data_IF_720073033375
#
_entry.id   IF_720073033375
#
_cell.length_a   1.000
_cell.length_b   1.000
_cell.length_c   1.000
_cell.angle_alpha   90.00
_cell.angle_beta   90.00
_cell.angle_gamma   90.00
#
_symmetry.space_group_name_H-M   'P 1'
#
loop_
_entity.id
_entity.type
_entity.pdbx_description
1 polymer ?
#
# COMPACT_ATOMS: atom_id res chain seq x y z
N UNK A 1 15.65 -4.10 -7.42
CA UNK A 1 14.76 -4.78 -8.38
C UNK A 1 15.74 -4.66 -9.25
N UNK A 2 16.25 -6.00 -10.57
CA UNK A 2 16.94 -5.97 -11.54
C UNK A 2 16.18 -6.23 -12.89
N UNK A 3 16.54 -5.83 -14.37
CA UNK A 3 15.72 -6.44 -15.46
C UNK A 3 17.06 -7.08 -15.37
N UNK A 4 16.70 -8.93 -16.31
CA UNK A 4 17.94 -9.44 -16.54
C UNK A 4 17.55 -9.45 -18.37
N UNK A 5 18.51 -9.47 -18.96
CA UNK A 5 18.16 -9.89 -20.42
C UNK A 5 18.28 -11.23 -21.01
N UNK A 6 17.42 -12.05 -21.42
CA UNK A 6 17.86 -13.55 -21.74
C UNK A 6 17.97 -13.34 -23.14
N UNK A 7 19.07 -14.23 -23.31
CA UNK A 7 19.58 -14.20 -25.34
C UNK A 7 18.37 -15.39 -25.55
N UNK A 8 18.08 -14.64 -26.36
CA UNK A 8 16.82 -15.16 -27.70
C UNK A 8 15.67 -14.73 -26.67
N UNK A 9 15.03 -14.43 -25.77
CA UNK A 9 13.97 -14.51 -24.70
C UNK A 9 13.31 -12.69 -24.30
N UNK A 10 12.52 -12.63 -23.72
CA UNK A 10 11.65 -12.44 -23.00
C UNK A 10 12.59 -11.53 -21.57
N UNK A 11 12.87 -10.46 -21.46
CA UNK A 11 13.96 -10.18 -20.19
C UNK A 11 12.56 -10.18 -18.87
N UNK A 12 13.74 -10.64 -17.84
CA UNK A 12 12.87 -10.95 -16.37
C UNK A 12 13.85 -10.12 -15.54
N UNK A 13 12.93 -10.07 -14.60
CA UNK A 13 12.65 -9.29 -13.47
C UNK A 13 13.37 -10.09 -12.23
N UNK A 14 14.34 -10.00 -11.42
CA UNK A 14 15.02 -10.26 -10.50
C UNK A 14 15.11 -9.50 -9.43
N UNK A 15 14.02 -9.87 -8.23
CA UNK A 15 13.33 -8.80 -7.04
C UNK A 15 14.26 -10.10 -5.94
N UNK A 16 15.40 -8.79 -5.22
CA UNK A 16 16.08 -9.22 -4.28
C UNK A 16 15.58 -8.46 -3.09
N UNK A 17 15.49 -9.89 -2.38
CA UNK A 17 14.37 -9.35 -1.05
C UNK A 17 15.51 -8.63 0.22
N UNK A 18 15.17 -7.89 0.62
CA UNK A 18 16.19 -7.14 1.75
C UNK A 18 16.06 -7.84 3.05
N UNK A 19 17.85 -8.24 3.03
CA UNK A 19 17.72 -8.92 4.67
C UNK A 19 16.52 -8.06 5.53
N UNK A 20 16.01 -9.20 6.49
CA UNK A 20 15.86 -8.09 7.71
C UNK A 20 14.95 -7.76 7.66
N UNK A 21 14.05 -7.92 6.18
CA UNK A 21 12.59 -7.09 5.95
C UNK A 21 11.57 -8.11 6.54
N UNK A 22 11.34 -9.41 5.86
CA UNK A 22 10.93 -10.55 5.90
C UNK A 22 11.26 -11.85 5.76
N UNK A 23 11.05 -12.92 6.63
CA UNK A 23 11.52 -14.10 6.72
C UNK A 23 11.32 -14.85 5.24
N UNK A 24 11.17 -15.89 6.02
CA UNK A 24 10.96 -16.94 3.86
C UNK A 24 9.76 -16.94 3.88
N UNK A 25 8.77 -17.47 5.11
CA UNK A 25 7.54 -17.50 5.14
C UNK A 25 6.39 -16.42 5.20
N UNK A 26 6.72 -15.27 5.73
CA UNK A 26 6.21 -14.12 5.16
C UNK A 26 6.79 -14.10 3.29
N UNK A 27 7.27 -14.38 3.20
CA UNK A 27 7.98 -14.12 1.11
C UNK A 27 6.97 -14.92 0.71
N UNK A 28 7.35 -16.73 1.21
CA UNK A 28 6.51 -17.37 0.85
C UNK A 28 4.76 -17.01 0.47
N UNK A 29 4.44 -16.78 1.18
CA UNK A 29 3.17 -16.21 1.61
C UNK A 29 2.81 -15.31 0.63
N UNK A 30 3.56 -14.12 0.42
CA UNK A 30 3.55 -13.35 -0.98
C UNK A 30 3.78 -13.89 -2.11
N UNK A 31 4.17 -14.93 -2.49
CA UNK A 31 4.15 -15.48 -3.49
C UNK A 31 3.00 -16.65 -3.72
N UNK A 32 2.67 -17.14 -2.79
CA UNK A 32 1.33 -18.22 -2.76
C UNK A 32 0.00 -17.00 -3.01
N UNK A 33 -0.01 -16.26 -2.55
CA UNK A 33 -0.86 -14.89 -3.10
C UNK A 33 -1.25 -14.69 -4.24
N UNK A 34 0.21 -14.68 -4.80
CA UNK A 34 0.75 -14.10 -5.79
C UNK A 34 -0.15 -14.88 -7.04
N UNK A 35 0.43 -16.58 -7.00
CA UNK A 35 0.18 -17.38 -7.52
C UNK A 35 -1.44 -17.44 -7.81
N UNK A 36 -2.12 -17.82 -6.43
CA UNK A 36 -3.43 -17.32 -6.18
C UNK A 36 -4.51 -16.76 -7.25
N UNK A 37 -3.80 -15.35 -7.03
CA UNK A 37 -4.43 -14.32 -8.27
C UNK A 37 -4.32 -14.25 -9.65
N UNK A 38 -3.07 -15.09 -9.80
CA UNK A 38 -2.76 -15.28 -11.24
C UNK A 38 -3.85 -16.17 -11.73
N UNK A 39 -4.42 -17.55 -10.75
CA UNK A 39 -5.18 -18.51 -11.33
C UNK A 39 -6.52 -18.14 -11.09
N UNK A 40 -7.02 -16.93 -10.02
CA UNK A 40 -8.53 -16.26 -10.47
C UNK A 40 -8.43 -15.87 -11.34
N UNK A 41 -7.63 -15.53 -12.59
CA UNK A 41 -7.89 -14.30 -13.54
C UNK A 41 -7.57 -12.56 -13.07
N UNK A 42 -6.73 -12.90 -12.05
CA UNK A 42 -6.71 -11.08 -11.68
C UNK A 42 -4.67 -11.17 -12.66
N UNK A 43 -4.79 -10.27 -13.54
CA UNK A 43 -3.87 -9.37 -14.13
C UNK A 43 -3.27 -9.17 -13.25
N UNK A 44 -2.19 -9.87 -12.58
CA UNK A 44 -1.20 -10.05 -11.79
C UNK A 44 0.14 -11.20 -11.90
N UNK A 45 1.40 -10.42 -12.43
CA UNK A 45 2.57 -11.12 -12.56
C UNK A 45 3.56 -12.19 -11.65
N UNK A 46 2.50 -13.43 -11.71
CA UNK A 46 3.31 -13.89 -10.17
C UNK A 46 4.61 -14.31 -10.64
N UNK A 47 5.72 -14.82 -9.66
CA UNK A 47 6.89 -15.32 -9.41
C UNK A 47 7.25 -16.99 -10.42
N UNK A 48 8.20 -16.75 -10.91
CA UNK A 48 8.65 -18.09 -12.21
C UNK A 48 8.71 -19.27 -10.76
N UNK A 49 7.96 -19.97 -11.18
CA UNK A 49 7.83 -21.32 -10.69
C UNK A 49 9.41 -22.57 -11.22
N UNK A 50 10.16 -23.24 -10.38
CA UNK A 50 11.25 -23.98 -11.30
C UNK A 50 10.46 -25.31 -11.20
N UNK A 51 11.12 -26.08 -11.79
CA UNK A 51 10.55 -27.56 -12.10
C UNK A 51 10.02 -28.12 -10.88
N UNK A 52 10.44 -27.70 -9.22
CA UNK A 52 10.06 -28.36 -8.49
C UNK A 52 9.06 -27.38 -7.73
N UNK A 53 8.68 -26.51 -8.13
CA UNK A 53 7.05 -25.84 -7.89
C UNK A 53 7.44 -24.60 -6.45
N UNK A 54 9.26 -24.27 -6.68
CA UNK A 54 9.89 -23.34 -5.96
C UNK A 54 9.88 -21.80 -6.50
N UNK A 55 9.48 -21.09 -5.79
CA UNK A 55 9.40 -19.14 -6.42
C UNK A 55 10.24 -18.81 -5.70
N UNK A 56 11.16 -19.19 -4.32
CA UNK A 56 12.16 -18.18 -3.47
C UNK A 56 13.33 -19.01 -3.65
N UNK A 57 14.01 -18.10 -4.13
CA UNK A 57 15.73 -18.65 -4.15
C UNK A 57 16.92 -17.47 -3.22
N UNK A 58 17.92 -18.68 -3.31
CA UNK A 58 19.20 -17.93 -2.62
C UNK A 58 20.42 -17.89 -3.05
N UNK A 59 20.79 -16.54 -3.30
CA UNK A 59 22.03 -16.40 -3.75
C UNK A 59 22.78 -15.74 -2.68
N UNK A 60 24.20 -15.78 -2.25
CA UNK A 60 24.84 -15.41 -1.12
C UNK A 60 23.89 -15.34 0.16
N UNK A 61 23.99 -14.10 0.63
CA UNK A 61 23.57 -13.36 2.03
C UNK A 61 21.87 -12.69 1.56
N UNK A 62 21.60 -13.05 -0.02
CA UNK A 62 20.55 -12.68 -0.16
C UNK A 62 19.17 -14.02 -0.96
N UNK A 63 17.77 -13.15 -0.33
CA UNK A 63 17.00 -13.95 -0.73
C UNK A 63 16.51 -13.28 -2.20
N UNK A 64 16.10 -14.29 -3.33
CA UNK A 64 15.42 -13.45 -4.59
C UNK A 64 14.49 -14.48 -5.38
N UNK A 65 13.50 -13.83 -5.85
CA UNK A 65 12.51 -14.47 -6.82
C UNK A 65 12.70 -13.70 -8.22
N UNK A 66 12.15 -14.63 -9.37
CA UNK A 66 12.24 -14.12 -10.96
C UNK A 66 11.22 -13.90 -11.35
N UNK A 67 10.38 -13.28 -12.20
CA UNK A 67 9.14 -12.57 -12.62
C UNK A 67 9.16 -12.07 -13.65
N UNK A 68 8.38 -12.75 -14.93
CA UNK A 68 7.97 -12.47 -15.66
C UNK A 68 8.20 -10.68 -16.10
N UNK A 69 8.99 -10.06 -17.22
CA UNK A 69 8.95 -8.88 -17.47
C UNK A 69 7.64 -8.37 -18.11
N UNK A 70 7.02 -7.03 -17.67
CA UNK A 70 5.65 -6.82 -18.32
C UNK A 70 6.23 -5.06 -18.63
N UNK A 71 6.11 -4.26 -19.21
CA UNK A 71 5.55 -3.23 -19.82
C UNK A 71 3.96 -2.59 -19.90
N UNK A 72 4.14 -1.30 -19.34
CA UNK A 72 2.78 -0.64 -19.42
C UNK A 72 2.79 0.73 -19.27
N UNK A 73 1.82 1.63 -18.96
CA UNK A 73 1.44 2.98 -18.87
C UNK A 73 0.63 3.12 -17.75
N UNK A 74 0.69 4.18 -16.81
CA UNK A 74 0.29 4.82 -15.98
C UNK A 74 -1.63 5.04 -16.60
N UNK A 75 -2.49 4.22 -15.30
CA UNK A 75 -3.89 4.10 -15.77
C UNK A 75 -4.28 5.63 -16.09
N UNK A 76 -4.95 6.02 -16.60
CA UNK A 76 -5.31 7.26 -16.64
C UNK A 76 -6.77 7.56 -15.87
N UNK A 77 -6.62 7.85 -15.15
CA UNK A 77 -7.75 8.19 -13.72
C UNK A 77 -9.06 9.25 -14.29
N UNK A 78 -8.47 10.13 -15.35
CA UNK A 78 -9.64 10.96 -15.91
C UNK A 78 -11.03 10.25 -16.61
N UNK A 79 -10.47 9.20 -17.16
CA UNK A 79 -11.24 8.68 -18.41
C UNK A 79 -12.39 7.00 -16.85
N UNK A 80 -13.68 7.38 -16.80
CA UNK A 80 -14.78 6.81 -16.26
C UNK A 80 -14.82 5.65 -16.30
N UNK A 81 -14.50 4.94 -17.61
CA UNK A 81 -14.68 3.29 -17.96
C UNK A 81 -12.85 3.17 -17.55
N UNK A 82 -11.73 3.39 -17.51
CA UNK A 82 -10.51 3.23 -16.75
C UNK A 82 -10.36 2.56 -15.66
N UNK A 83 -11.42 3.72 -14.91
CA UNK A 83 -11.93 3.62 -13.25
C UNK A 83 -12.90 2.47 -13.35
N UNK A 84 -13.82 2.09 -14.04
CA UNK A 84 -14.71 1.15 -13.51
C UNK A 84 -13.74 -0.22 -13.94
N UNK A 85 -12.74 -0.27 -14.87
CA UNK A 85 -11.84 -1.28 -15.03
C UNK A 85 -10.77 -1.85 -14.17
N UNK A 86 -10.70 -0.24 -13.54
CA UNK A 86 -9.59 -0.55 -12.15
C UNK A 86 -10.89 -1.18 -11.36
N UNK A 87 -12.06 -0.78 -10.71
CA UNK A 87 -12.81 -1.16 -9.99
C UNK A 87 -13.10 -2.64 -10.18
N UNK A 88 -13.20 -3.09 -11.37
CA UNK A 88 -13.80 -4.96 -11.96
C UNK A 88 -12.20 -5.50 -11.01
N UNK A 89 -11.15 -5.11 -11.29
CA UNK A 89 -9.56 -5.16 -11.26
C UNK A 89 -9.44 -5.28 -9.82
N UNK A 90 -9.88 -4.38 -8.47
CA UNK A 90 -9.76 -4.71 -7.59
C UNK A 90 -10.92 -5.70 -6.77
N UNK A 91 -11.54 -5.58 -7.69
CA UNK A 91 -13.00 -6.70 -6.75
C UNK A 91 -12.32 -7.91 -7.25
N UNK A 92 -11.97 -8.41 -8.12
CA UNK A 92 -11.16 -9.53 -8.55
C UNK A 92 -10.06 -9.84 -7.32
N UNK A 93 -9.67 -9.04 -7.17
CA UNK A 93 -8.15 -9.00 -6.25
C UNK A 93 -8.92 -9.67 -5.06
N UNK A 94 -9.87 -8.99 -4.50
CA UNK A 94 -10.20 -8.54 -2.87
C UNK A 94 -10.93 -10.17 -3.09
N UNK A 95 -11.74 -10.58 -3.76
CA UNK A 95 -12.76 -11.74 -3.98
C UNK A 95 -11.76 -12.79 -3.98
N UNK A 96 -10.60 -13.19 -4.73
CA UNK A 96 -9.49 -13.69 -3.69
C UNK A 96 -8.72 -13.56 -2.42
N UNK A 97 -8.92 -12.40 -2.01
CA UNK A 97 -7.61 -11.88 -1.20
C UNK A 97 -8.86 -12.31 0.15
N UNK A 98 -10.22 -12.42 0.13
CA UNK A 98 -11.18 -13.09 1.21
C UNK A 98 -11.08 -14.45 0.82
N UNK A 99 -10.97 -15.41 0.34
CA UNK A 99 -10.71 -16.55 0.62
C UNK A 99 -9.79 -17.40 1.29
N UNK A 100 -8.58 -16.74 1.72
CA UNK A 100 -7.55 -17.36 2.81
C UNK A 100 -7.27 -16.05 3.99
N UNK A 101 -6.97 -15.90 4.76
CA UNK A 101 -6.15 -15.13 5.60
C UNK A 101 -4.22 -15.77 5.76
N UNK A 102 -3.88 -14.51 5.84
CA UNK A 102 -2.39 -14.45 6.41
C UNK A 102 -2.14 -14.96 7.29
N UNK A 103 -1.16 -16.04 7.70
CA UNK A 103 -0.80 -16.28 8.99
C UNK A 103 0.90 -15.62 9.40
N UNK A 104 1.32 -14.95 8.42
CA UNK A 104 2.86 -14.46 8.69
C UNK A 104 2.99 -13.62 8.15
N UNK A 105 2.19 -12.27 7.10
CA UNK A 105 2.14 -11.32 7.36
C UNK A 105 1.68 -10.51 7.99
N UNK A 106 1.99 -9.46 8.41
CA UNK A 106 1.14 -7.85 9.00
C UNK A 106 -0.29 -7.70 8.66
N UNK A 107 -0.85 -7.49 9.75
CA UNK A 107 -1.98 -6.60 9.69
C UNK A 107 -1.53 -4.81 9.67
N UNK A 108 -2.57 -4.09 8.93
CA UNK A 108 -2.11 -3.04 8.94
C UNK A 108 -3.23 -2.43 9.63
N UNK A 109 -2.96 -1.63 10.89
CA UNK A 109 -3.17 -1.30 12.54
C UNK A 109 -2.88 0.00 12.93
N UNK A 110 -3.11 0.51 13.49
CA UNK A 110 -2.82 1.94 14.40
C UNK A 110 -1.22 1.48 15.10
N UNK A 111 -1.03 0.43 15.40
CA UNK A 111 -0.13 0.50 16.24
C UNK A 111 1.45 0.01 15.65
N UNK A 112 1.02 -0.66 14.39
CA UNK A 112 2.29 -0.92 13.52
C UNK A 112 2.52 0.17 12.61
N UNK A 113 1.57 0.85 11.82
CA UNK A 113 1.72 2.17 11.32
C UNK A 113 1.94 3.63 11.69
N UNK A 114 1.00 3.71 12.75
CA UNK A 114 1.01 4.83 13.73
C UNK A 114 2.05 5.28 14.70
N UNK A 115 1.73 4.26 15.97
CA UNK A 115 2.42 4.46 17.22
C UNK A 115 3.76 4.03 17.00
N UNK A 116 4.01 2.58 16.79
CA UNK A 116 5.59 2.20 16.81
C UNK A 116 6.44 2.98 15.58
N UNK A 117 5.48 3.93 14.60
CA UNK A 117 6.56 4.83 13.65
C UNK A 117 6.63 6.13 14.58
N UNK A 118 6.11 6.56 14.96
CA UNK A 118 5.82 7.89 16.25
C UNK A 118 6.62 7.79 17.04
N UNK A 119 6.73 6.44 17.43
CA UNK A 119 8.07 6.34 18.75
C UNK A 119 8.70 6.40 18.31
N UNK A 120 9.17 5.21 17.12
CA UNK A 120 10.59 5.02 15.99
C UNK A 120 11.37 6.46 16.24
N UNK A 121 10.83 7.42 15.74
CA UNK A 121 10.93 8.70 14.95
C UNK A 121 11.66 9.73 15.99
N UNK A 122 10.68 9.40 17.92
CA UNK A 122 11.31 10.17 18.59
C UNK A 122 12.42 9.50 19.39
N UNK A 123 12.56 8.06 19.66
CA UNK A 123 13.39 6.98 19.77
C UNK A 123 14.64 7.76 19.91
N UNK A 124 14.92 7.51 18.18
CA UNK A 124 15.75 7.93 17.46
C UNK A 124 16.36 9.49 16.82
N UNK A 125 16.00 10.52 17.81
CA UNK A 125 16.06 11.74 17.48
C UNK A 125 16.35 12.02 16.29
N UNK A 126 15.23 11.70 15.36
CA UNK A 126 14.82 12.12 14.52
C UNK A 126 14.21 13.88 14.26
N UNK A 127 13.40 13.94 14.86
CA UNK A 127 12.59 15.31 15.34
C UNK A 127 13.74 16.58 16.16
N UNK A 128 13.85 17.68 14.75
CA UNK A 128 13.99 18.70 15.99
C UNK A 128 13.78 19.44 17.14
N UNK A 129 14.88 19.25 18.28
CA UNK A 129 14.18 19.41 19.33
C UNK A 129 13.62 20.44 19.28
N UNK A 130 13.39 21.43 19.55
CA UNK A 130 12.26 22.64 18.84
C UNK A 130 11.12 22.03 18.57
N UNK A 131 10.83 21.11 17.55
CA UNK A 131 9.39 20.79 16.65
C UNK A 131 9.11 19.46 18.07
N UNK A 132 10.08 18.76 18.61
CA UNK A 132 9.51 17.73 19.24
C UNK A 132 8.21 17.72 20.18
N UNK A 133 8.27 18.96 20.99
CA UNK A 133 6.96 18.77 21.61
C UNK A 133 5.39 18.97 21.06
N UNK A 134 5.51 19.77 20.17
CA UNK A 134 4.49 19.85 19.22
C UNK A 134 4.49 18.52 18.03
N UNK A 135 5.77 18.10 17.97
CA UNK A 135 5.40 16.44 16.95
C UNK A 135 4.64 15.62 18.05
N UNK A 136 5.07 15.26 19.35
CA UNK A 136 4.63 14.42 20.36
C UNK A 136 2.90 14.71 20.83
N UNK A 137 2.80 15.84 20.74
CA UNK A 137 1.17 16.29 21.36
C UNK A 137 0.20 15.95 19.91
N UNK A 138 0.91 16.71 18.65
CA UNK A 138 -0.08 16.53 17.41
C UNK A 138 -0.52 15.01 17.00
N UNK A 139 0.44 14.26 17.18
CA UNK A 139 0.68 12.76 16.70
C UNK A 139 0.32 11.76 18.01
N UNK A 140 -0.02 12.06 19.31
CA UNK A 140 -0.99 11.54 20.64
C UNK A 140 -2.37 12.23 19.75
N UNK A 141 -3.01 13.25 19.15
CA UNK A 141 -4.11 13.67 19.23
C UNK A 141 -4.80 12.52 17.80
N UNK A 142 -3.97 12.75 16.84
CA UNK A 142 -3.77 12.22 15.38
C UNK A 142 -4.48 10.77 15.64
N UNK A 143 -3.44 9.81 16.67
CA UNK A 143 -3.42 8.40 17.00
C UNK A 143 -5.21 8.38 17.70
N UNK A 144 -5.37 8.89 18.50
CA UNK A 144 -6.60 9.14 18.98
C UNK A 144 -7.71 9.10 18.13
N UNK A 145 -7.87 10.32 17.30
CA UNK A 145 -8.58 10.56 16.33
C UNK A 145 -8.73 9.05 15.00
N UNK A 146 -7.45 8.41 14.92
CA UNK A 146 -7.44 7.79 13.99
C UNK A 146 -8.38 6.67 14.73
N UNK A 147 -7.93 5.93 15.94
CA UNK A 147 -8.70 4.96 16.45
C UNK A 147 -10.65 5.49 16.62
N UNK A 148 -10.95 6.43 17.01
CA UNK A 148 -12.58 6.89 16.74
C UNK A 148 -12.79 6.69 15.08
N UNK A 149 -12.05 6.98 14.21
CA UNK A 149 -12.32 6.39 12.98
C UNK A 149 -12.57 5.00 12.79
N UNK A 150 -11.79 3.99 13.56
CA UNK A 150 -11.96 2.67 13.46
C UNK A 150 -13.31 2.52 14.59
N UNK A 151 -13.83 3.50 15.24
CA UNK A 151 -14.96 2.81 16.04
C UNK A 151 -16.44 3.34 15.62
N UNK A 152 -16.32 4.21 14.90
CA UNK A 152 -17.28 4.82 13.94
C UNK A 152 -17.27 3.66 12.27
N UNK A 153 -16.48 2.68 12.11
CA UNK A 153 -16.53 1.99 10.96
C UNK A 153 -17.03 0.97 11.67
N UNK A 154 -16.87 0.65 13.10
CA UNK A 154 -16.78 -1.09 13.64
C UNK A 154 -16.16 -1.60 13.37
N UNK A 155 -16.99 -2.99 13.54
CA UNK A 155 -15.77 -4.14 13.54
C UNK A 155 -16.38 -4.41 11.75
N UNK A 156 -14.98 -4.37 11.18
CA UNK A 156 -14.97 -4.55 9.54
C UNK A 156 -13.91 -6.01 9.12
N UNK A 157 -14.76 -6.54 8.10
CA UNK A 157 -13.71 -7.59 7.74
C UNK A 157 -12.18 -7.29 7.23
N UNK A 158 -11.65 -7.57 7.39
CA UNK A 158 -9.61 -8.17 6.85
C UNK A 158 -9.37 -8.74 5.93
N UNK A 159 -9.27 -8.37 4.78
CA UNK A 159 -9.11 -9.50 3.92
C UNK A 159 -7.55 -9.11 3.35
N UNK A 160 -7.13 -10.27 2.56
CA UNK A 160 -5.48 -9.99 2.12
C UNK A 160 -5.76 -9.10 1.03
N UNK A 161 -4.77 -7.72 0.68
CA UNK A 161 -4.41 -6.47 0.01
C UNK A 161 -3.45 -7.08 -0.60
N UNK A 162 -3.29 -5.73 -2.05
CA UNK A 162 -2.20 -5.04 -2.50
C UNK A 162 -1.35 -4.62 -1.10
N UNK A 163 -2.47 -3.91 -0.34
CA UNK A 163 -1.44 -3.47 0.43
C UNK A 163 -0.92 -1.46 0.49
N UNK A 164 -0.64 -1.59 -1.17
CA UNK A 164 -0.08 -0.27 -1.20
C UNK A 164 -0.23 -0.05 -2.60
N UNK A 165 -1.96 -0.34 -2.91
CA UNK A 165 -2.32 -0.36 -4.45
C UNK A 165 -2.55 1.81 -4.68
N UNK A 166 -1.69 1.85 -5.52
CA UNK A 166 -1.49 2.81 -6.07
C UNK A 166 -1.04 3.03 -7.51
N UNK A 167 -1.42 4.15 -8.21
CA UNK A 167 -0.77 4.37 -9.89
C UNK A 167 0.49 3.81 -10.40
N UNK A 168 1.15 4.29 -9.17
CA UNK A 168 2.76 3.82 -9.75
C UNK A 168 3.21 2.11 -9.76
N UNK A 169 2.16 1.45 -9.01
CA UNK A 169 1.68 -0.05 -8.98
C UNK A 169 1.05 -0.36 -9.82
N UNK A 170 0.17 0.19 -10.83
CA UNK A 170 -0.32 -0.33 -11.87
C UNK A 170 0.11 0.00 -13.37
N UNK A 171 0.29 -0.97 -13.91
CA UNK A 171 0.40 -0.66 -15.39
C UNK A 171 -0.68 -1.28 -16.13
N UNK A 172 -0.90 -0.18 -17.91
CA UNK A 172 -1.99 -0.44 -18.15
C UNK A 172 -1.46 -0.57 -19.72
N UNK A 173 -1.81 -1.97 -19.98
CA UNK A 173 -1.42 -2.40 -21.39
C UNK A 173 -3.52 -2.50 -21.75
N UNK A 174 -2.88 -2.63 -23.53
CA UNK A 174 -4.36 -2.88 -24.23
C UNK A 174 -5.56 -3.92 -23.51
N UNK A 175 -4.67 -4.86 -22.45
CA UNK A 175 -5.52 -6.11 -21.84
C UNK A 175 -6.13 -5.57 -20.90
N UNK A 176 -6.11 -4.20 -20.10
CA UNK A 176 -6.28 -3.16 -19.30
C UNK A 176 -5.16 -3.22 -18.01
N UNK A 177 -5.45 -3.44 -16.72
CA UNK A 177 -5.02 -3.15 -15.46
C UNK A 177 -4.19 -4.43 -15.50
N UNK A 178 -2.61 -3.93 -15.04
CA UNK A 178 -1.63 -5.06 -14.37
C UNK A 178 -1.18 -4.45 -13.16
N UNK A 179 -1.32 -5.39 -11.93
CA UNK A 179 -0.77 -4.98 -10.73
C UNK A 179 0.51 -5.43 -10.37
N UNK A 180 1.62 -4.51 -10.19
CA UNK A 180 2.78 -5.47 -9.87
C UNK A 180 3.26 -4.85 -8.76
N UNK A 181 4.01 -5.86 -7.94
CA UNK A 181 4.66 -5.94 -6.65
C UNK A 181 3.58 -5.99 -5.76
N UNK A 182 3.67 -6.95 -5.22
CA UNK A 182 3.01 -7.16 -4.04
C UNK A 182 4.12 -7.30 -2.31
N UNK A 183 5.04 -6.51 -2.62
CA UNK A 183 6.34 -6.77 -1.17
C UNK A 183 5.27 -6.04 -0.42
N UNK A 184 4.43 -5.41 -0.33
CA UNK A 184 3.80 -4.27 0.88
C UNK A 184 2.22 -5.18 1.07
N UNK A 185 2.21 -6.38 0.30
CA UNK A 185 0.51 -6.79 0.61
C UNK A 185 0.24 -7.60 2.21
N UNK A 186 -0.60 -7.37 2.51
CA UNK A 186 -0.58 -7.47 4.42
C UNK A 186 -2.29 -7.69 4.29
N UNK A 187 -2.93 -8.02 5.18
CA UNK A 187 -4.10 -7.95 6.00
C UNK A 187 -4.85 -7.03 6.53
N UNK A 188 -6.05 -6.21 5.73
CA UNK A 188 -6.56 -5.32 6.31
C UNK A 188 -7.45 -4.60 5.39
N UNK A 189 -8.13 -3.27 5.87
CA UNK A 189 -9.87 -3.17 5.34
C UNK A 189 -9.40 -2.80 3.66
N UNK A 190 -10.21 -2.94 3.01
CA UNK A 190 -10.65 -3.50 1.38
C UNK A 190 -10.61 -1.78 0.77
N UNK A 191 -10.75 -1.00 1.71
CA UNK A 191 -10.69 0.27 1.22
C UNK A 191 -9.40 1.00 0.96
N UNK A 192 -8.07 0.14 1.48
CA UNK A 192 -7.08 0.75 1.86
C UNK A 192 -6.57 0.44 0.70
N UNK A 193 -6.85 -0.27 -0.29
CA UNK A 193 -6.25 -0.51 -2.15
C UNK A 193 -7.57 0.56 -3.12
N UNK A 194 -8.21 0.99 -2.40
CA UNK A 194 -9.07 1.96 -2.69
C UNK A 194 -9.12 3.28 -3.14
N UNK A 195 -8.90 3.90 -1.46
CA UNK A 195 -8.63 5.48 -1.74
C UNK A 195 -7.72 6.13 -2.04
N UNK A 196 -6.84 5.29 -2.38
CA UNK A 196 -5.36 6.11 -3.24
C UNK A 196 -5.36 6.50 -4.79
N UNK A 197 -6.78 6.26 -5.23
CA UNK A 197 -7.03 6.13 -6.79
C UNK A 197 -7.88 8.04 -6.87
N UNK A 198 -8.45 8.36 -5.53
CA UNK A 198 -9.34 9.11 -5.12
C UNK A 198 -8.16 10.64 -5.36
N UNK A 199 -8.54 11.63 -6.00
CA UNK A 199 -7.78 12.63 -6.18
C UNK A 199 -9.08 14.08 -6.63
N UNK A 200 -8.56 15.17 -6.19
CA UNK A 200 -9.53 16.48 -6.49
C UNK A 200 -10.35 16.57 -5.78
N UNK A 201 -11.53 17.73 -5.30
CA UNK A 201 -12.08 18.08 -4.76
C UNK A 201 -13.15 16.78 -4.26
N UNK A 202 -13.96 17.58 -3.27
CA UNK A 202 -14.95 16.26 -2.49
C UNK A 202 -15.78 15.74 -3.50
N UNK A 203 -16.32 16.40 -4.32
CA UNK A 203 -17.25 15.83 -5.94
C UNK A 203 -16.39 15.17 -6.51
N UNK A 204 -15.47 15.48 -6.86
CA UNK A 204 -14.16 14.71 -7.78
C UNK A 204 -14.28 13.51 -6.98
N UNK A 205 -13.81 13.69 -5.64
CA UNK A 205 -13.55 12.08 -5.05
C UNK A 205 -14.76 11.21 -4.91
N UNK A 206 -15.98 11.79 -4.49
CA UNK A 206 -17.51 11.37 -4.99
C UNK A 206 -17.82 9.96 -5.92
N UNK A 207 -17.48 11.62 -6.75
CA UNK A 207 -17.51 10.77 -8.15
C UNK A 207 -16.63 9.57 -8.60
N UNK A 208 -15.28 9.67 -8.31
CA UNK A 208 -14.16 8.42 -8.97
C UNK A 208 -14.73 7.51 -7.94
N UNK A 209 -15.17 7.32 -6.63
CA UNK A 209 -15.32 6.19 -5.49
C UNK A 209 -16.57 5.68 -6.17
N UNK A 210 -17.49 6.11 -6.62
CA UNK A 210 -18.80 5.39 -7.44
C UNK A 210 -18.25 5.09 -8.39
N UNK A 211 -17.59 5.23 -9.57
CA UNK A 211 -17.59 4.81 -10.57
C UNK A 211 -16.15 3.29 -10.63
N UNK A 212 -15.72 3.41 -9.09
CA UNK A 212 -14.42 2.18 -8.79
C UNK A 212 -15.72 1.29 -8.22
N UNK A 213 -16.76 1.55 -7.45
CA UNK A 213 -17.89 0.99 -6.70
C UNK A 213 -18.46 0.25 -7.81
N UNK A 214 -18.73 0.67 -8.99
CA UNK A 214 -19.81 0.07 -9.87
C UNK A 214 -18.92 -1.07 -10.65
N UNK A 215 -17.46 -0.81 -10.90
CA UNK A 215 -16.87 -1.86 -11.13
C UNK A 215 -16.50 -3.19 -10.24
N UNK A 216 -16.32 -2.42 -8.94
CA UNK A 216 -15.77 -3.06 -7.78
C UNK A 216 -16.36 -4.32 -7.86
N UNK A 217 -18.26 -3.68 -7.26
CA UNK A 217 -19.32 -4.86 -6.96
C UNK A 217 -19.82 -5.63 -7.75
N UNK A 218 -19.48 -5.83 -9.21
CA UNK A 218 -19.35 -6.95 -9.85
C UNK A 218 -18.88 -8.24 -9.13
N UNK A 219 -17.81 -7.87 -8.40
CA UNK A 219 -17.04 -9.25 -8.12
C UNK A 219 -17.32 -8.97 -6.39
N UNK A 220 -17.75 -7.76 -5.20
CA UNK A 220 -17.35 -8.26 -3.86
C UNK A 220 -18.58 -7.20 -3.62
N UNK A 221 -19.00 -7.33 -2.38
CA UNK A 221 -20.04 -6.29 -2.06
C UNK A 221 -18.64 -5.26 -1.18
N UNK A 222 -18.72 -3.95 -1.27
CA UNK A 222 -18.10 -3.05 -0.38
C UNK A 222 -19.16 -2.35 1.17
N UNK A 223 -18.23 -2.35 1.83
CA UNK A 223 -18.97 -2.41 3.20
C UNK A 223 -18.73 -0.40 3.09
N UNK A 224 -19.70 0.19 3.00
CA UNK A 224 -19.90 1.69 2.87
C UNK A 224 -19.24 2.05 4.84
N UNK A 225 -19.28 1.47 5.92
CA UNK A 225 -18.91 1.73 6.88
C UNK A 225 -17.04 1.91 6.48
N UNK A 226 -16.31 1.36 5.74
CA UNK A 226 -14.92 1.54 5.93
C UNK A 226 -14.79 2.69 4.86
N UNK A 227 -15.68 3.48 4.76
CA UNK A 227 -15.82 4.90 3.93
C UNK A 227 -14.81 6.38 5.00
N UNK A 228 -15.36 5.46 6.28
CA UNK A 228 -14.93 6.35 8.15
C UNK A 228 -13.36 6.36 8.07
N UNK A 229 -12.38 5.04 7.32
CA UNK A 229 -10.89 4.44 7.21
C UNK A 229 -10.76 5.78 6.14
N UNK A 230 -11.02 6.67 5.62
CA UNK A 230 -10.05 6.85 4.44
C UNK A 230 -9.24 7.59 4.82
N UNK A 231 -9.41 8.54 6.11
CA UNK A 231 -8.72 9.92 6.18
C UNK A 231 -7.94 9.28 7.09
N UNK A 232 -8.10 8.05 7.85
CA UNK A 232 -7.34 7.63 9.25
C UNK A 232 -6.01 6.91 8.80
N UNK A 233 -6.21 5.76 7.36
CA UNK A 233 -5.28 5.24 6.75
C UNK A 233 -4.38 6.24 6.04
N UNK A 234 -4.65 6.93 5.68
CA UNK A 234 -3.86 8.59 4.45
C UNK A 234 -2.98 8.92 6.05
N UNK A 235 -3.70 9.40 7.28
CA UNK A 235 -2.66 9.68 8.18
C UNK A 235 -1.63 8.46 8.76
N UNK A 236 -2.05 7.33 8.93
CA UNK A 236 -1.61 6.43 9.16
C UNK A 236 -0.31 6.33 8.31
N UNK A 237 -0.72 6.06 6.91
CA UNK A 237 0.74 5.82 5.58
C UNK A 237 1.07 7.23 5.79
N UNK A 238 0.92 8.69 6.12
CA UNK A 238 1.62 9.69 6.45
C UNK A 238 3.43 9.49 7.58
N UNK A 239 2.78 9.14 8.85
CA UNK A 239 3.15 8.71 9.53
C UNK A 239 4.26 7.66 9.40
N UNK A 240 3.63 6.88 8.82
CA UNK A 240 4.20 5.59 8.49
C UNK A 240 5.72 5.68 7.09
N UNK A 241 4.96 6.44 6.40
CA UNK A 241 5.99 7.23 5.16
C UNK A 241 7.22 7.57 5.60
N UNK A 242 7.26 8.38 6.98
CA UNK A 242 8.51 9.26 7.39
C UNK A 242 9.63 8.06 8.52
N UNK A 243 8.62 7.45 8.94
CA UNK A 243 9.28 6.16 9.73
C UNK A 243 10.30 5.24 8.56
N UNK A 244 9.27 5.09 7.42
CA UNK A 244 10.12 3.74 6.87
C UNK A 244 11.60 4.68 6.05
N UNK A 245 11.45 6.06 5.89
CA UNK A 245 12.73 6.36 5.80
C UNK A 245 13.42 6.49 6.54
N UNK A 246 13.33 6.94 7.93
CA UNK A 246 14.01 6.91 8.95
C UNK A 246 14.48 5.64 9.67
N UNK A 247 14.11 4.84 9.50
CA UNK A 247 14.69 3.60 9.73
C UNK A 247 15.62 3.03 8.81
N UNK A 248 15.27 2.98 7.57
CA UNK A 248 16.58 3.42 6.35
C UNK A 248 17.85 4.46 6.11
N UNK A 249 17.47 5.05 7.02
CA UNK A 249 18.74 6.29 6.62
C UNK A 249 20.09 6.11 6.67
N UNK A 250 20.67 5.08 7.75
CA UNK A 250 21.93 4.49 7.21
C UNK A 250 22.26 3.99 6.35
N UNK A 251 21.41 3.80 5.55
CA UNK A 251 21.67 3.19 3.97
C UNK A 251 21.96 4.22 3.22
N UNK A 252 23.27 3.99 2.78
CA UNK A 252 23.63 5.28 1.55
C UNK A 252 23.00 5.83 0.58
N UNK A 253 22.05 4.37 0.21
CA UNK A 253 21.25 5.19 -0.79
C UNK A 253 19.91 5.93 -0.68
N UNK A 254 19.54 5.82 0.69
CA UNK A 254 18.73 6.98 1.37
C UNK A 254 18.51 8.54 1.32
N UNK A 255 19.87 9.10 1.90
CA UNK A 255 19.81 10.53 1.72
C UNK A 255 20.46 10.87 0.28
N UNK A 256 20.91 10.01 -0.64
CA UNK A 256 20.82 10.24 -2.04
C UNK A 256 19.67 10.63 -2.61
N UNK A 257 18.57 9.71 -2.68
CA UNK A 257 17.60 9.17 -3.19
C UNK A 257 16.30 10.59 -2.57
N UNK A 258 16.51 10.78 -1.20
CA UNK A 258 15.55 11.58 0.14
C UNK A 258 16.33 13.10 0.37
N UNK A 259 16.99 13.43 -0.55
CA UNK A 259 18.24 14.63 0.04
C UNK A 259 17.09 15.72 0.85
N UNK A 260 15.81 15.70 0.47
CA UNK A 260 15.21 16.95 1.63
C UNK A 260 14.71 16.10 2.87
N UNK A 261 14.89 14.99 2.85
CA UNK A 261 14.67 14.11 4.50
C UNK A 261 15.29 14.51 5.24
N UNK A 262 15.05 14.75 6.59
CA UNK A 262 15.96 15.01 7.94
C UNK A 262 16.45 16.25 7.69
N UNK A 263 15.68 17.08 7.49
CA UNK A 263 16.25 18.46 7.16
C UNK A 263 15.25 19.41 8.52
N UNK A 264 15.16 20.64 9.13
CA UNK A 264 13.91 21.18 9.54
C UNK A 264 12.97 21.62 8.80
N UNK A 265 13.19 21.79 7.54
CA UNK A 265 11.93 22.41 6.94
C UNK A 265 11.20 21.30 6.24
N UNK A 266 12.13 20.22 6.02
CA UNK A 266 11.16 18.91 5.79
C UNK A 266 9.96 18.07 7.52
N UNK A 267 10.73 18.30 8.30
CA UNK A 267 9.85 18.27 9.76
C UNK A 267 8.92 19.03 9.68
N UNK A 268 9.01 20.61 9.54
CA UNK A 268 7.89 21.73 9.72
C UNK A 268 6.85 21.16 8.77
N UNK A 269 7.34 20.56 7.86
CA UNK A 269 6.04 20.49 6.23
C UNK A 269 5.25 19.36 6.71
N UNK A 270 6.01 18.21 7.37
CA UNK A 270 5.48 16.84 8.19
C UNK A 270 4.58 17.17 9.09
N UNK A 271 4.77 18.21 9.71
CA UNK A 271 3.89 18.38 10.72
C UNK A 271 2.59 19.35 10.78
N UNK A 272 2.80 20.26 9.47
CA UNK A 272 1.99 20.66 8.78
C UNK A 272 0.69 20.24 8.64
N UNK A 273 1.48 18.98 7.37
CA UNK A 273 0.34 18.22 6.69
C UNK A 273 -0.37 17.48 7.70
N UNK A 274 0.31 16.69 8.62
CA UNK A 274 -0.05 16.05 9.45
C UNK A 274 -1.31 17.04 10.26
N UNK A 275 -1.42 17.66 10.77
CA UNK A 275 -2.19 19.21 11.14
C UNK A 275 -3.22 19.33 9.92
N UNK A 276 -2.82 19.79 8.57
CA UNK A 276 -4.41 19.73 8.10
C UNK A 276 -5.02 18.18 7.62
N UNK A 277 -4.33 17.13 8.28
CA UNK A 277 -5.37 15.91 8.06
C UNK A 277 -6.27 15.54 9.36
N UNK A 278 -6.12 15.92 10.45
CA UNK A 278 -6.91 16.49 11.81
C UNK A 278 -8.46 16.74 10.91
N UNK A 279 -8.45 18.26 10.70
CA UNK A 279 -10.53 18.39 10.40
C UNK A 279 -11.04 17.25 9.67
N UNK A 280 -10.03 16.52 8.61
CA UNK A 280 -10.80 15.52 7.96
C UNK A 280 -11.46 14.37 8.50
N UNK A 281 -10.28 13.91 9.53
CA UNK A 281 -10.87 13.08 9.89
C UNK A 281 -11.90 12.89 10.84
N UNK A 282 -12.27 14.33 10.95
CA UNK A 282 -13.61 14.42 11.41
C UNK A 282 -15.07 14.92 10.90
N UNK A 283 -15.21 15.61 9.89
CA UNK A 283 -15.61 15.30 8.37
C UNK A 283 -16.70 14.35 8.33
N UNK A 284 -17.56 13.88 7.84
CA UNK A 284 -18.83 13.38 7.20
C UNK A 284 -17.76 12.44 6.29
N UNK A 285 -17.76 10.91 6.46
CA UNK A 285 -17.24 10.19 5.27
C UNK A 285 -17.48 10.72 3.74
N UNK A 286 -16.72 10.26 2.72
CA UNK A 286 -17.43 10.49 1.40
C UNK A 286 -18.72 10.06 1.27
N UNK A 287 -19.65 10.53 0.10
CA UNK A 287 -20.95 9.70 0.00
C UNK A 287 -20.65 8.97 -1.60
N UNK A 288 -21.78 7.79 -1.54
CA UNK A 288 -21.54 6.92 -2.29
C UNK A 288 -23.52 7.04 -2.81
N UNK A 289 -23.82 7.01 -4.08
CA UNK A 289 -25.29 7.28 -4.74
C UNK A 289 -25.82 6.13 -4.46
#
# INVERSE_FOLDING_TARGET
>A
VYQVGIDNGSALIAKFYRPGRWDDETILEEHAFSLELAAGEVSLIPPIQDPRDQTLFRHGGHRFALFPSCGGRPPNLEDPEHQRQLGRFLGRLHAVGMTRRYAHRPVLDVDTFGVASVQFLLDNDFIPTDLEPAYRSLTEDLLQQVRWCYERAGPIELIRLHGDCHTGNILWTDDGPHLVDLDDSRTGPAIQDLWMFLSGDRQDQESSLNTLLEGYSQFCEFSLRELHLIEALRTLRMMHHYAWLARRWRDPAFPRAFPWFNSQRCWEQHILDLREQAPLMVEPPLATI
#
